data_IF_037665338491
#
_entry.id   IF_037665338491
#
_cell.length_a   1.000
_cell.length_b   1.000
_cell.length_c   1.000
_cell.angle_alpha   90.00
_cell.angle_beta   90.00
_cell.angle_gamma   90.00
#
_symmetry.space_group_name_H-M   'P 1'
#
loop_
_entity.id
_entity.type
_entity.pdbx_description
1 polymer ?
#
# COMPACT_ATOMS: atom_id res chain seq x y z
N UNK A 1 40.81 -62.75 24.54
CA UNK A 1 41.91 -62.19 24.59
C UNK A 1 41.65 -60.87 25.26
N UNK A 2 41.76 -60.36 26.29
CA UNK A 2 42.78 -60.10 27.27
C UNK A 2 42.23 -58.77 27.02
N UNK A 3 41.72 -57.72 27.93
CA UNK A 3 42.12 -57.45 29.42
C UNK A 3 43.26 -57.44 30.14
N UNK A 4 43.68 -56.07 30.63
CA UNK A 4 44.41 -55.55 31.38
C UNK A 4 43.85 -54.11 31.79
N UNK A 5 43.45 -53.84 32.63
CA UNK A 5 43.89 -53.65 34.31
C UNK A 5 45.16 -53.12 34.85
N UNK A 6 45.15 -52.39 35.68
CA UNK A 6 46.07 -51.96 36.26
C UNK A 6 45.03 -51.52 37.31
N UNK A 7 44.68 -52.52 38.73
CA UNK A 7 45.15 -52.49 40.05
C UNK A 7 46.09 -51.12 40.41
N UNK A 8 46.43 -50.71 41.49
CA UNK A 8 45.39 -50.72 43.02
C UNK A 8 46.02 -49.98 43.80
N UNK A 9 45.43 -49.54 44.62
CA UNK A 9 45.33 -49.28 46.47
C UNK A 9 44.54 -48.85 47.17
N UNK A 10 43.91 -48.83 47.87
CA UNK A 10 43.11 -48.88 49.13
C UNK A 10 44.50 -48.84 50.57
N UNK A 11 43.62 -48.38 51.76
CA UNK A 11 42.93 -47.67 52.30
C UNK A 11 43.70 -46.68 53.49
N UNK A 12 42.79 -45.88 54.13
CA UNK A 12 42.66 -45.85 55.38
C UNK A 12 41.89 -45.20 56.10
N UNK A 13 40.85 -45.99 57.15
CA UNK A 13 39.65 -45.72 57.84
C UNK A 13 40.27 -44.87 58.97
N UNK A 14 39.92 -44.14 59.80
CA UNK A 14 39.40 -43.83 61.20
C UNK A 14 38.50 -43.03 61.18
N UNK A 15 37.40 -43.69 62.54
CA UNK A 15 36.45 -43.36 62.88
C UNK A 15 36.58 -42.87 64.49
N UNK A 16 36.31 -41.98 65.08
CA UNK A 16 36.18 -41.68 66.46
C UNK A 16 34.79 -40.92 66.84
N UNK A 17 33.72 -41.01 67.25
CA UNK A 17 32.50 -40.96 68.03
C UNK A 17 33.17 -40.49 69.17
N UNK A 18 32.31 -39.40 70.23
CA UNK A 18 32.10 -39.24 71.69
C UNK A 18 30.87 -38.31 71.54
N UNK A 19 30.25 -38.69 72.10
CA UNK A 19 29.13 -38.30 72.73
C UNK A 19 28.76 -37.66 74.61
N UNK A 20 28.16 -36.78 74.64
CA UNK A 20 27.63 -36.27 76.19
C UNK A 20 27.71 -35.06 76.99
N UNK A 21 26.28 -35.08 77.28
CA UNK A 21 25.77 -33.17 77.67
C UNK A 21 26.07 -32.74 79.39
N UNK A 22 25.49 -32.23 79.84
CA UNK A 22 24.89 -30.89 79.71
C UNK A 22 25.33 -29.99 80.89
N UNK A 23 25.69 -28.64 81.01
CA UNK A 23 25.22 -28.05 82.15
C UNK A 23 24.96 -26.69 82.06
N UNK A 24 24.06 -26.03 82.54
CA UNK A 24 22.93 -24.64 83.13
C UNK A 24 23.82 -23.48 83.08
N UNK A 25 23.16 -22.56 82.46
CA UNK A 25 23.36 -20.72 83.06
C UNK A 25 24.15 -20.48 82.42
N UNK A 26 24.15 -18.73 82.36
CA UNK A 26 23.52 -17.63 82.90
C UNK A 26 23.06 -16.46 81.77
N UNK A 27 22.03 -15.28 81.90
CA UNK A 27 21.77 -14.89 80.82
C UNK A 27 22.88 -13.51 81.00
N UNK A 28 23.32 -12.37 80.11
CA UNK A 28 23.06 -10.83 80.58
C UNK A 28 23.71 -10.28 79.99
N UNK A 29 23.44 -9.43 78.97
CA UNK A 29 23.97 -7.70 78.51
C UNK A 29 24.22 -7.23 77.33
N UNK A 30 22.74 -6.54 76.86
CA UNK A 30 22.82 -5.40 76.29
C UNK A 30 23.76 -5.36 75.14
N UNK A 31 23.02 -5.37 73.45
CA UNK A 31 23.30 -4.83 72.33
C UNK A 31 22.63 -5.11 71.17
N UNK A 32 21.91 -3.97 70.82
CA UNK A 32 21.09 -3.90 69.66
C UNK A 32 20.04 -2.56 69.45
N UNK A 33 20.80 -1.86 68.49
CA UNK A 33 19.90 -0.17 68.35
C UNK A 33 18.73 -0.62 67.60
N UNK A 34 17.89 0.23 67.59
CA UNK A 34 16.60 0.00 66.59
C UNK A 34 17.33 -0.46 65.14
N UNK A 35 16.49 -0.85 64.55
CA UNK A 35 16.83 -1.64 63.35
C UNK A 35 16.58 -0.25 62.22
N UNK A 36 17.38 0.35 61.28
CA UNK A 36 17.24 0.76 60.22
C UNK A 36 16.13 1.19 59.89
N UNK A 37 14.86 2.47 59.85
CA UNK A 37 13.74 2.27 58.97
C UNK A 37 14.04 2.14 57.53
N UNK A 38 13.02 1.27 56.71
CA UNK A 38 13.33 1.56 54.91
C UNK A 38 13.11 2.73 54.91
N UNK A 39 13.87 3.69 54.35
CA UNK A 39 13.89 4.89 53.09
C UNK A 39 12.72 4.97 52.85
N UNK A 40 11.86 6.25 52.89
CA UNK A 40 10.85 5.98 51.71
C UNK A 40 11.15 6.56 50.57
N UNK A 41 11.06 6.62 49.75
CA UNK A 41 11.56 6.75 47.46
C UNK A 41 11.75 5.45 47.43
N UNK A 42 11.08 4.67 46.71
CA UNK A 42 10.73 5.45 45.43
C UNK A 42 9.24 5.56 44.88
N UNK A 43 8.28 6.37 44.82
CA UNK A 43 7.46 6.33 43.80
C UNK A 43 7.79 6.32 42.17
N UNK A 44 8.88 5.20 41.89
CA UNK A 44 9.32 4.61 40.69
C UNK A 44 8.16 4.66 39.86
N UNK A 45 7.88 5.45 38.64
CA UNK A 45 7.23 5.09 37.38
C UNK A 45 7.88 3.63 36.89
N UNK A 46 8.95 3.48 37.15
CA UNK A 46 9.70 1.70 36.95
C UNK A 46 8.51 0.49 37.76
N UNK A 47 7.95 0.66 38.55
CA UNK A 47 7.69 -0.05 39.51
C UNK A 47 6.72 -0.88 38.68
N UNK A 48 5.43 -0.05 38.27
CA UNK A 48 4.35 -0.39 37.26
C UNK A 48 4.45 -0.94 36.03
N UNK A 49 5.39 0.15 35.34
CA UNK A 49 6.05 -0.35 34.49
C UNK A 49 6.41 -2.01 34.16
N UNK A 50 7.55 -2.25 35.32
CA UNK A 50 7.85 -3.44 35.10
C UNK A 50 7.10 -4.74 35.36
N UNK A 51 5.92 -4.16 36.33
CA UNK A 51 5.24 -5.71 37.28
C UNK A 51 4.24 -5.77 36.09
N UNK A 52 4.06 -4.24 34.87
CA UNK A 52 3.34 -4.48 33.58
C UNK A 52 3.89 -5.77 32.41
N UNK A 53 5.24 -5.49 32.24
CA UNK A 53 5.83 -5.61 31.59
C UNK A 53 6.53 -7.16 31.83
N UNK A 54 6.17 -7.34 33.06
CA UNK A 54 6.79 -8.95 33.76
C UNK A 54 5.27 -9.93 34.21
N UNK A 55 4.22 -8.87 34.18
CA UNK A 55 3.22 -9.94 34.43
C UNK A 55 2.86 -11.59 33.62
N UNK A 56 2.56 -12.30 33.94
CA UNK A 56 3.08 -13.61 32.99
C UNK A 56 1.35 -14.22 34.23
N UNK A 57 0.24 -13.57 34.49
CA UNK A 57 -0.71 -13.87 34.20
C UNK A 57 -1.87 -13.29 34.64
N UNK A 58 -3.26 -13.18 34.54
CA UNK A 58 -4.43 -12.06 34.36
C UNK A 58 -4.99 -11.14 33.75
N UNK A 59 -5.34 -10.34 33.59
CA UNK A 59 -5.94 -9.02 32.80
C UNK A 59 -4.86 -8.44 32.18
N UNK A 60 -3.41 -8.35 33.08
CA UNK A 60 -2.21 -6.98 32.55
C UNK A 60 -1.66 -8.17 31.51
N UNK A 61 -1.73 -9.28 31.48
CA UNK A 61 -0.75 -9.84 30.73
C UNK A 61 -1.42 -10.10 29.62
N UNK A 62 -2.92 -10.06 29.09
CA UNK A 62 -3.73 -10.17 28.44
C UNK A 62 -3.75 -8.68 27.55
N UNK A 63 -3.60 -7.48 27.94
CA UNK A 63 -2.94 -5.98 27.67
C UNK A 63 -2.25 -5.61 27.57
N UNK A 64 -0.71 -6.55 27.88
CA UNK A 64 0.60 -6.20 27.78
C UNK A 64 0.96 -6.81 26.19
N UNK A 65 0.13 -8.48 25.93
CA UNK A 65 -0.01 -9.19 24.45
C UNK A 65 -0.70 -8.49 23.44
N UNK A 66 -1.89 -7.44 23.68
CA UNK A 66 -2.57 -6.97 22.89
C UNK A 66 -1.99 -5.63 22.20
N UNK A 67 -1.06 -5.11 23.60
CA UNK A 67 -0.29 -3.94 23.39
C UNK A 67 0.95 -3.89 22.36
N UNK A 68 1.45 -5.33 22.91
CA UNK A 68 2.76 -5.59 22.26
C UNK A 68 2.32 -6.29 20.44
N UNK A 69 1.37 -6.88 20.09
CA UNK A 69 1.12 -6.99 19.17
C UNK A 69 0.56 -5.55 18.30
N UNK A 70 -0.26 -4.75 18.54
CA UNK A 70 -0.37 -3.67 17.99
C UNK A 70 0.66 -2.89 17.95
N UNK A 71 1.56 -2.67 18.73
CA UNK A 71 3.10 -1.84 19.05
C UNK A 71 4.00 -3.07 17.63
N UNK A 72 4.11 -3.97 17.16
CA UNK A 72 4.44 -4.84 16.58
C UNK A 72 3.89 -4.39 15.05
N UNK A 73 2.64 -4.61 14.54
CA UNK A 73 2.00 -3.99 13.75
C UNK A 73 2.08 -2.23 13.73
N UNK A 74 2.27 -1.33 13.97
CA UNK A 74 2.42 0.02 13.76
C UNK A 74 3.88 0.05 13.70
N UNK A 75 4.96 -0.68 14.60
CA UNK A 75 6.12 -0.81 14.09
C UNK A 75 6.53 -0.74 12.52
N UNK A 76 5.93 -2.23 12.16
CA UNK A 76 5.99 -2.30 10.83
C UNK A 76 5.85 -1.43 10.05
N UNK A 77 4.45 -1.08 9.89
CA UNK A 77 3.56 0.14 9.33
C UNK A 77 4.42 1.26 9.21
N UNK A 78 5.27 1.54 10.67
CA UNK A 78 5.92 3.06 10.33
C UNK A 78 7.36 2.73 9.82
N UNK A 79 7.54 1.56 9.66
CA UNK A 79 9.20 1.34 9.17
C UNK A 79 8.69 1.47 7.36
N UNK A 80 7.86 1.03 7.42
CA UNK A 80 7.32 0.77 5.91
C UNK A 80 6.98 2.04 5.54
N UNK A 81 6.48 2.96 6.00
CA UNK A 81 6.25 4.52 5.81
C UNK A 81 7.21 5.18 5.70
N UNK A 82 8.02 4.75 6.44
CA UNK A 82 9.54 5.55 6.57
C UNK A 82 10.57 5.25 5.12
N UNK A 83 9.85 3.91 4.82
CA UNK A 83 11.34 3.64 3.67
C UNK A 83 10.33 4.17 2.72
N UNK A 84 8.72 4.16 2.03
CA UNK A 84 8.24 4.59 1.04
C UNK A 84 7.70 6.35 0.92
N UNK A 85 7.47 6.74 2.20
CA UNK A 85 6.99 8.26 2.11
C UNK A 85 5.62 7.87 1.77
N UNK A 86 4.41 6.96 1.74
CA UNK A 86 3.23 6.64 1.08
C UNK A 86 2.69 5.90 1.76
N UNK A 87 1.28 5.61 2.49
CA UNK A 87 0.13 4.56 2.77
C UNK A 87 -0.55 4.50 1.63
N UNK A 88 -1.46 3.09 1.55
CA UNK A 88 -0.27 2.04 1.55
C UNK A 88 1.05 1.89 0.53
N UNK A 89 2.24 1.70 1.05
CA UNK A 89 3.21 1.44 0.15
C UNK A 89 3.04 0.74 -1.29
N UNK A 90 1.64 -0.11 -1.44
CA UNK A 90 1.51 -1.36 -2.07
C UNK A 90 0.47 -0.93 -2.90
N UNK A 91 0.52 -1.29 -4.08
CA UNK A 91 -1.08 -1.26 -5.21
C UNK A 91 -0.88 -2.99 -5.89
N UNK A 92 -1.98 -3.32 -6.14
CA UNK A 92 -2.62 -4.38 -6.84
C UNK A 92 -2.37 -3.82 -8.12
N UNK A 93 -2.31 -4.84 -9.32
CA UNK A 93 -2.48 -4.57 -11.03
C UNK A 93 -3.42 -5.18 -11.03
N UNK A 94 -4.99 -4.69 -11.30
CA UNK A 94 -5.55 -4.79 -11.56
C UNK A 94 -6.65 -5.46 -13.13
N UNK A 95 -5.76 -4.32 -14.16
CA UNK A 95 -5.86 -4.50 -15.66
C UNK A 95 -4.66 -5.11 -16.21
N UNK A 96 -4.28 -5.49 -17.34
CA UNK A 96 -3.56 -5.35 -18.44
C UNK A 96 -3.15 -4.45 -19.35
N UNK A 97 -3.30 -3.15 -18.78
CA UNK A 97 -3.00 -2.31 -19.66
C UNK A 97 -1.30 -1.83 -19.34
N UNK A 98 -1.02 -2.51 -18.40
CA UNK A 98 1.12 -2.20 -18.59
C UNK A 98 1.88 -3.67 -19.04
N UNK A 99 0.67 -4.57 -19.58
CA UNK A 99 1.36 -6.11 -20.10
C UNK A 99 2.73 -5.87 -21.23
N UNK A 100 3.69 -6.30 -21.80
CA UNK A 100 4.30 -7.33 -20.86
C UNK A 100 4.72 -6.96 -19.30
N UNK A 101 4.92 -5.61 -19.04
CA UNK A 101 5.97 -5.40 -17.99
C UNK A 101 5.83 -5.41 -16.97
N UNK A 102 4.34 -5.48 -16.56
CA UNK A 102 3.23 -5.70 -15.16
C UNK A 102 2.23 -6.14 -15.80
N UNK A 103 1.95 -7.56 -14.72
CA UNK A 103 0.60 -8.83 -15.27
C UNK A 103 -0.34 -8.07 -13.89
N UNK A 104 -1.60 -8.67 -14.30
CA UNK A 104 -2.90 -8.38 -13.62
C UNK A 104 -2.31 -9.34 -12.59
N UNK A 105 -2.34 -9.25 -11.22
CA UNK A 105 -2.13 -9.53 -10.11
C UNK A 105 -0.84 -9.34 -9.55
N UNK A 106 -0.14 -9.16 -10.41
CA UNK A 106 1.06 -8.49 -9.69
C UNK A 106 1.37 -7.36 -8.21
N UNK A 107 1.59 -7.35 -7.28
CA UNK A 107 1.83 -6.37 -6.60
C UNK A 107 2.81 -5.44 -6.65
N UNK A 108 2.79 -3.96 -6.47
CA UNK A 108 3.74 -2.94 -6.74
C UNK A 108 4.11 -2.13 -5.55
N UNK A 109 5.15 -2.70 -5.18
CA UNK A 109 5.88 -1.21 -4.45
C UNK A 109 6.18 0.28 -4.88
N UNK A 110 5.05 0.97 -4.12
CA UNK A 110 5.14 2.30 -4.51
C UNK A 110 6.19 3.47 -3.38
N UNK A 111 6.67 4.17 -4.12
CA UNK A 111 7.52 5.44 -3.14
C UNK A 111 6.46 6.38 -3.06
N UNK A 112 6.34 7.57 -2.22
CA UNK A 112 6.08 9.02 -2.51
C UNK A 112 7.28 9.60 -3.76
N UNK A 113 6.89 10.25 -4.74
CA UNK A 113 7.21 11.11 -5.90
C UNK A 113 8.35 11.73 -5.35
N UNK A 114 9.38 11.24 -6.15
CA UNK A 114 10.64 12.29 -5.70
C UNK A 114 11.80 11.65 -4.69
N UNK A 115 11.02 10.18 -4.05
CA UNK A 115 11.87 9.05 -3.19
C UNK A 115 12.60 8.74 -4.17
N UNK A 116 13.77 8.93 -4.15
CA UNK A 116 14.88 8.04 -4.69
C UNK A 116 14.58 7.95 -6.38
N UNK A 117 14.03 9.44 -6.34
CA UNK A 117 13.98 10.10 -8.17
C UNK A 117 15.49 10.24 -8.37
N UNK A 118 16.08 9.84 -9.62
CA UNK A 118 17.45 9.89 -10.21
C UNK A 118 17.45 12.17 -10.52
N UNK A 119 18.99 12.19 -10.83
CA UNK A 119 18.72 13.62 -11.20
C UNK A 119 18.12 13.89 -12.76
N UNK A 120 18.01 13.14 -13.35
CA UNK A 120 17.50 13.62 -14.57
C UNK A 120 15.54 13.54 -14.66
N UNK A 121 15.11 13.30 -13.25
CA UNK A 121 14.09 13.28 -12.85
C UNK A 121 13.19 14.94 -13.04
N UNK A 122 12.32 15.59 -13.74
CA UNK A 122 11.53 16.73 -14.16
C UNK A 122 12.04 17.38 -12.33
N UNK A 123 12.40 18.49 -12.43
CA UNK A 123 12.09 19.52 -11.38
C UNK A 123 10.79 19.43 -10.50
N UNK A 124 11.38 19.45 -9.27
CA UNK A 124 9.81 19.08 -8.33
C UNK A 124 8.71 18.04 -8.10
N UNK A 125 9.18 16.99 -9.31
CA UNK A 125 7.88 16.01 -9.29
C UNK A 125 8.46 14.75 -9.23
N UNK A 126 10.51 14.25 -9.26
CA UNK A 126 11.12 13.08 -9.17
C UNK A 126 10.43 12.01 -9.93
N UNK A 127 9.82 12.74 -11.10
CA UNK A 127 9.49 11.55 -11.97
C UNK A 127 10.26 11.82 -13.41
N UNK A 128 10.75 10.49 -14.41
CA UNK A 128 11.80 11.00 -15.75
C UNK A 128 10.60 10.64 -16.80
N UNK A 129 10.03 11.05 -17.32
CA UNK A 129 9.71 10.35 -18.46
C UNK A 129 10.25 9.75 -19.54
N UNK A 130 9.36 9.00 -20.59
CA UNK A 130 10.04 8.16 -21.33
C UNK A 130 10.94 8.69 -22.18
N UNK A 131 10.50 9.78 -23.00
CA UNK A 131 11.07 10.59 -23.52
C UNK A 131 12.87 11.24 -23.22
N UNK A 132 12.84 11.58 -22.19
CA UNK A 132 14.07 11.63 -21.42
C UNK A 132 14.59 10.79 -20.48
N UNK A 133 13.95 9.36 -20.49
CA UNK A 133 14.64 8.10 -19.59
C UNK A 133 15.51 7.56 -21.59
N UNK A 134 14.80 7.60 -22.47
CA UNK A 134 16.18 7.44 -23.88
C UNK A 134 16.83 7.87 -23.56
N UNK A 135 16.57 9.49 -23.52
CA UNK A 135 18.37 10.26 -23.66
C UNK A 135 19.13 9.83 -23.19
N UNK A 136 19.11 9.70 -21.51
CA UNK A 136 19.75 9.18 -20.33
C UNK A 136 20.02 7.57 -19.80
N UNK A 137 18.88 7.29 -20.57
CA UNK A 137 19.31 5.75 -20.15
C UNK A 137 18.68 4.93 -18.93
N UNK A 138 17.82 5.73 -18.19
CA UNK A 138 16.94 5.44 -17.38
C UNK A 138 15.50 4.57 -17.37
N UNK A 139 15.85 3.47 -17.15
CA UNK A 139 14.50 2.56 -17.67
C UNK A 139 13.71 2.04 -16.39
N UNK A 140 12.79 1.53 -16.03
CA UNK A 140 11.76 0.96 -15.01
C UNK A 140 10.96 -0.07 -15.55
N UNK A 141 11.17 -1.72 -15.09
CA UNK A 141 9.77 -2.04 -15.84
C UNK A 141 10.26 -3.00 -17.22
N UNK A 142 11.65 -2.64 -17.64
CA UNK A 142 11.78 -3.15 -19.33
C UNK A 142 11.81 -1.62 -20.10
N UNK A 143 11.29 -0.94 -19.76
CA UNK A 143 11.25 0.27 -20.40
C UNK A 143 11.66 1.81 -19.98
N UNK A 144 11.86 2.47 -20.49
CA UNK A 144 12.59 3.47 -20.58
C UNK A 144 11.48 4.49 -19.60
N UNK A 145 11.78 5.59 -18.70
CA UNK A 145 11.34 6.38 -17.62
C UNK A 145 10.63 5.79 -17.01
N UNK A 146 9.88 6.42 -15.93
CA UNK A 146 9.18 6.54 -14.67
C UNK A 146 7.61 5.71 -15.28
N UNK A 147 7.27 4.59 -14.28
CA UNK A 147 5.74 4.48 -14.29
C UNK A 147 4.81 5.07 -12.84
N UNK A 148 4.49 5.72 -12.88
CA UNK A 148 3.52 6.38 -12.10
C UNK A 148 2.33 5.76 -11.84
N UNK A 149 2.08 5.94 -10.37
CA UNK A 149 0.64 6.07 -9.76
C UNK A 149 0.03 7.22 -9.72
N UNK A 150 -1.55 7.64 -10.11
CA UNK A 150 -2.01 8.67 -10.33
C UNK A 150 -3.36 8.41 -9.83
N UNK A 151 -4.07 9.93 -9.20
CA UNK A 151 -5.80 9.89 -9.55
C UNK A 151 -6.13 11.08 -10.27
N UNK A 152 -6.77 10.66 -11.21
CA UNK A 152 -7.22 11.86 -12.07
C UNK A 152 -8.43 12.79 -11.63
N UNK A 153 -8.84 13.95 -11.60
CA UNK A 153 -9.61 14.70 -10.84
C UNK A 153 -10.78 14.38 -11.62
N UNK A 154 -11.97 13.74 -10.75
CA UNK A 154 -13.16 13.35 -11.59
C UNK A 154 -13.25 11.93 -11.00
N UNK A 155 -12.45 11.05 -11.27
CA UNK A 155 -13.00 9.37 -11.34
C UNK A 155 -12.57 9.18 -10.00
N UNK A 156 -14.09 8.64 -9.78
CA UNK A 156 -14.23 7.81 -8.39
C UNK A 156 -13.63 6.58 -8.69
N UNK A 157 -12.72 6.46 -9.37
CA UNK A 157 -11.82 4.53 -9.58
C UNK A 157 -11.11 4.35 -8.40
N UNK A 158 -10.33 3.17 -8.62
CA UNK A 158 -9.37 2.97 -8.23
C UNK A 158 -8.02 3.26 -8.97
N UNK A 159 -6.89 3.69 -8.49
CA UNK A 159 -5.72 4.83 -8.90
C UNK A 159 -4.83 4.19 -10.41
N UNK A 160 -4.43 4.95 -10.92
CA UNK A 160 -4.15 4.67 -12.41
C UNK A 160 -2.79 4.34 -12.38
N UNK A 161 -2.04 3.10 -13.09
CA UNK A 161 -0.30 3.10 -12.98
C UNK A 161 -0.18 3.25 -14.41
N UNK A 162 0.55 4.10 -14.76
CA UNK A 162 0.91 4.25 -16.38
C UNK A 162 2.31 4.58 -16.81
N UNK A 163 2.66 4.67 -17.38
CA UNK A 163 4.10 5.12 -18.26
C UNK A 163 3.74 6.48 -18.38
N UNK A 164 4.68 7.35 -17.62
CA UNK A 164 4.71 9.04 -17.66
C UNK A 164 5.90 8.81 -19.21
N UNK A 165 5.11 9.38 -20.69
CA UNK A 165 5.61 9.64 -21.52
C UNK A 165 6.64 10.48 -21.81
N UNK A 166 5.77 12.46 -22.11
CA UNK A 166 6.43 12.95 -21.79
C UNK A 166 5.54 14.34 -20.66
N UNK A 167 6.05 15.57 -20.98
CA UNK A 167 5.24 16.56 -19.79
C UNK A 167 5.56 17.81 -21.05
N UNK A 168 4.11 18.72 -20.23
CA UNK A 168 3.29 19.39 -21.21
C UNK A 168 3.71 20.56 -20.49
N UNK A 169 3.10 21.92 -21.35
CA UNK A 169 2.82 23.17 -20.40
C UNK A 169 1.48 23.71 -20.77
N UNK A 170 0.52 24.32 -19.55
CA UNK A 170 -0.06 24.70 -20.08
C UNK A 170 -0.37 25.32 -21.27
N UNK A 171 -1.37 25.34 -22.55
CA UNK A 171 -1.90 26.00 -23.48
C UNK A 171 -0.72 25.24 -24.47
N UNK A 172 0.21 24.09 -24.27
CA UNK A 172 1.16 23.65 -25.19
C UNK A 172 0.20 22.85 -25.96
N UNK A 173 0.35 23.43 -27.68
CA UNK A 173 0.03 22.12 -28.65
C UNK A 173 1.13 20.58 -28.60
N UNK A 174 0.67 19.76 -27.65
CA UNK A 174 1.47 18.47 -27.45
C UNK A 174 0.89 17.80 -28.33
N UNK A 175 0.20 17.94 -29.86
CA UNK A 175 -0.01 17.09 -30.85
C UNK A 175 1.46 16.91 -31.34
N UNK A 176 2.38 17.60 -31.52
CA UNK A 176 3.27 18.23 -32.30
C UNK A 176 4.58 17.36 -31.58
N UNK A 177 4.43 16.79 -30.30
CA UNK A 177 5.93 16.03 -30.00
C UNK A 177 4.92 14.80 -29.46
N UNK A 178 3.56 14.64 -29.54
CA UNK A 178 2.81 13.37 -29.35
C UNK A 178 3.15 12.39 -30.83
N UNK A 179 3.43 10.90 -30.18
CA UNK A 179 3.11 9.86 -31.34
C UNK A 179 2.35 9.82 -31.80
N UNK A 180 2.04 10.07 -33.10
CA UNK A 180 0.82 10.02 -34.30
C UNK A 180 0.09 8.68 -34.27
N UNK A 181 0.32 7.78 -33.82
CA UNK A 181 -0.02 6.28 -33.90
C UNK A 181 -0.71 6.60 -32.45
N UNK A 182 -0.51 7.13 -31.98
CA UNK A 182 -1.15 7.07 -30.18
C UNK A 182 -2.40 8.19 -29.99
N UNK A 183 -2.82 9.11 -30.83
CA UNK A 183 -3.72 10.02 -31.22
C UNK A 183 -5.26 9.62 -31.47
N UNK A 184 -5.40 8.80 -31.84
CA UNK A 184 -6.56 8.35 -32.30
C UNK A 184 -7.24 8.81 -33.49
N UNK A 185 -5.76 8.28 -34.47
CA UNK A 185 -6.43 9.37 -35.69
C UNK A 185 -6.76 10.97 -35.95
N UNK A 186 -6.23 11.75 -34.60
CA UNK A 186 -6.28 13.06 -34.86
C UNK A 186 -5.08 13.59 -35.82
N UNK A 187 -5.64 14.47 -36.65
CA UNK A 187 -4.66 15.37 -37.80
C UNK A 187 -4.08 16.42 -37.14
N UNK A 188 -4.19 16.96 -35.83
CA UNK A 188 -4.37 18.29 -35.31
C UNK A 188 -4.79 18.40 -33.58
N UNK A 189 -4.19 19.27 -32.99
CA UNK A 189 -4.47 19.44 -31.68
C UNK A 189 -5.93 20.08 -31.36
N UNK A 190 -6.54 20.38 -32.88
CA UNK A 190 -7.95 21.11 -32.52
C UNK A 190 -9.09 19.83 -32.19
N UNK A 191 -8.32 18.52 -32.59
CA UNK A 191 -9.19 17.37 -32.74
C UNK A 191 -8.92 15.90 -31.32
N UNK A 192 -8.36 16.63 -30.34
CA UNK A 192 -7.71 15.46 -29.49
C UNK A 192 -8.52 16.50 -28.08
N UNK A 193 -8.76 15.65 -27.22
CA UNK A 193 -9.23 15.96 -25.87
C UNK A 193 -8.25 16.39 -25.21
N UNK A 194 -8.19 17.35 -24.18
CA UNK A 194 -7.46 18.27 -23.82
C UNK A 194 -5.99 18.81 -24.69
N UNK A 195 -6.00 18.78 -25.47
CA UNK A 195 -4.85 20.21 -26.56
C UNK A 195 -5.97 20.90 -27.32
N UNK A 196 -4.89 22.73 -27.01
CA UNK A 196 -4.08 22.60 -26.26
C UNK A 196 -4.30 22.46 -25.04
N UNK A 197 -3.08 22.21 -23.97
CA UNK A 197 -2.96 21.19 -22.71
C UNK A 197 -3.89 22.28 -21.98
N UNK A 198 -4.23 21.77 -21.20
CA UNK A 198 -5.26 22.55 -20.08
C UNK A 198 -4.61 23.04 -19.05
N UNK A 199 -3.28 22.73 -18.68
CA UNK A 199 -2.49 22.88 -17.71
C UNK A 199 -1.22 22.28 -18.05
N UNK A 200 -0.52 22.40 -16.62
CA UNK A 200 0.81 21.90 -16.43
C UNK A 200 0.51 20.07 -16.42
N UNK A 201 1.36 18.81 -17.16
CA UNK A 201 1.52 18.13 -16.31
C UNK A 201 2.29 16.76 -17.79
N UNK A 202 1.91 15.63 -16.91
CA UNK A 202 2.36 14.27 -17.63
C UNK A 202 1.48 14.00 -18.90
N UNK A 203 1.95 13.92 -19.99
CA UNK A 203 1.27 12.78 -21.01
C UNK A 203 1.67 11.35 -20.82
N UNK A 204 0.78 10.55 -20.05
CA UNK A 204 0.78 9.41 -19.57
C UNK A 204 0.21 8.11 -20.62
N UNK A 205 0.53 7.23 -21.11
CA UNK A 205 -0.06 6.04 -21.48
C UNK A 205 0.42 4.61 -20.57
N UNK A 206 -0.60 3.34 -20.40
CA UNK A 206 0.00 2.30 -20.46
C UNK A 206 0.81 1.60 -21.37
N UNK A 207 1.55 0.58 -21.33
CA UNK A 207 2.74 -0.02 -22.04
C UNK A 207 1.82 -0.46 -23.13
N UNK A 208 0.66 -1.02 -22.47
CA UNK A 208 -0.19 -2.42 -23.54
C UNK A 208 -1.29 -1.45 -24.17
N UNK A 209 -1.74 0.00 -24.08
CA UNK A 209 -2.85 0.59 -24.10
C UNK A 209 -2.53 0.98 -26.19
N UNK A 210 -3.28 0.99 -26.43
CA UNK A 210 -3.57 1.83 -27.93
C UNK A 210 -3.13 3.34 -27.69
N UNK A 211 -3.65 4.09 -27.20
CA UNK A 211 -3.66 5.01 -27.34
C UNK A 211 -2.95 5.72 -25.96
N UNK A 212 -3.05 7.52 -26.12
CA UNK A 212 -2.11 8.17 -25.00
C UNK A 212 -3.72 8.44 -23.67
N UNK A 213 -3.56 8.24 -22.60
CA UNK A 213 -4.51 8.16 -21.63
C UNK A 213 -5.62 9.53 -21.87
N UNK A 214 -4.74 10.71 -22.41
CA UNK A 214 -5.26 12.16 -22.25
C UNK A 214 -6.39 11.93 -23.54
N UNK A 215 -5.85 10.82 -24.69
CA UNK A 215 -6.64 11.04 -26.04
C UNK A 215 -8.18 9.87 -25.81
N UNK A 216 -7.76 9.01 -24.42
CA UNK A 216 -9.13 8.11 -24.15
C UNK A 216 -10.07 8.27 -23.40
N UNK A 217 -9.43 9.72 -22.89
CA UNK A 217 -10.92 9.61 -21.83
C UNK A 217 -10.69 9.77 -20.45
N UNK A 218 -9.50 9.18 -20.40
CA UNK A 218 -9.09 8.55 -18.86
C UNK A 218 -8.42 9.61 -18.15
N UNK A 219 -7.78 10.44 -18.61
CA UNK A 219 -7.59 11.74 -17.64
C UNK A 219 -6.83 12.89 -18.35
N UNK A 220 -7.18 13.90 -18.54
CA UNK A 220 -6.02 15.02 -18.71
C UNK A 220 -4.58 14.96 -18.53
N UNK A 221 -3.65 16.11 -18.56
CA UNK A 221 -2.66 15.66 -18.27
C UNK A 221 -2.43 15.73 -17.49
N UNK A 222 -1.30 14.93 -16.83
CA UNK A 222 -1.19 14.19 -14.94
C UNK A 222 -0.75 15.57 -14.44
N UNK A 223 -1.07 16.30 -13.37
CA UNK A 223 -0.68 17.21 -12.33
C UNK A 223 0.36 16.40 -11.94
N UNK A 224 1.38 16.93 -11.42
CA UNK A 224 2.58 17.06 -10.63
C UNK A 224 1.89 15.79 -9.36
N UNK A 225 0.83 17.25 -8.86
CA UNK A 225 0.13 16.98 -7.47
C UNK A 225 -0.94 15.63 -7.45
N UNK A 226 -1.35 15.17 -8.66
CA UNK A 226 -1.87 13.74 -9.01
C UNK A 226 -1.56 13.07 -8.80
N UNK A 227 0.15 12.77 -8.99
CA UNK A 227 0.77 11.44 -9.05
C UNK A 227 1.07 11.40 -7.04
N UNK A 228 0.19 10.67 -7.04
CA UNK A 228 0.02 9.69 -5.65
C UNK A 228 1.60 8.69 -5.10
N UNK A 229 1.93 7.98 -6.27
CA UNK A 229 3.48 7.72 -6.29
C UNK A 229 4.34 6.72 -7.48
N UNK A 230 5.49 6.52 -7.10
CA UNK A 230 6.27 6.15 -8.47
C UNK A 230 6.27 4.74 -7.50
N UNK A 231 6.20 3.71 -9.03
CA UNK A 231 6.15 2.13 -9.13
C UNK A 231 7.76 1.88 -8.87
N UNK A 232 8.27 1.81 -8.42
CA UNK A 232 9.74 1.06 -7.99
C UNK A 232 9.97 -0.13 -8.02
N UNK A 233 9.11 -1.52 -7.50
CA UNK A 233 9.75 -3.19 -7.13
C UNK A 233 8.71 -3.79 -7.48
N UNK A 234 8.52 -5.06 -8.67
CA UNK A 234 7.36 -5.44 -9.05
C UNK A 234 7.09 -6.97 -8.31
N UNK A 235 6.39 -7.35 -7.73
CA UNK A 235 6.38 -8.70 -6.98
C UNK A 235 5.46 -9.67 -8.17
N UNK A 236 5.83 -10.56 -8.40
CA UNK A 236 4.88 -11.17 -9.53
C UNK A 236 3.67 -11.89 -8.36
N UNK A 237 2.52 -12.49 -8.89
CA UNK A 237 1.37 -12.89 -8.39
C UNK A 237 1.20 -12.65 -7.07
N UNK A 238 1.85 -11.35 -6.24
CA UNK A 238 1.51 -11.28 -4.92
C UNK A 238 0.22 -10.44 -4.49
N UNK A 239 -0.13 -9.84 -5.51
CA UNK A 239 -1.19 -8.81 -5.85
C UNK A 239 -2.72 -9.85 -5.63
N UNK A 240 -2.82 -11.34 -6.14
CA UNK A 240 -4.05 -12.24 -5.96
C UNK A 240 -4.10 -12.24 -5.01
N UNK A 241 -3.33 -12.06 -3.71
CA UNK A 241 -3.72 -12.24 -2.17
C UNK A 241 -4.48 -11.34 -1.61
N UNK A 242 -4.03 -9.63 -2.22
CA UNK A 242 -5.07 -8.20 -2.33
C UNK A 242 -6.58 -8.52 -2.64
N UNK A 243 -6.03 -8.92 -4.39
CA UNK A 243 -7.39 -9.24 -5.12
C UNK A 243 -8.70 -10.64 -4.65
N UNK A 244 -7.85 -11.54 -3.88
CA UNK A 244 -8.74 -12.28 -3.61
C UNK A 244 -9.46 -12.26 -2.15
N UNK A 245 -8.74 -11.59 -1.41
CA UNK A 245 -9.26 -10.40 0.00
C UNK A 245 -10.60 -9.78 -0.24
N UNK A 246 -10.26 -9.18 -1.85
CA UNK A 246 -11.57 -7.94 -2.01
C UNK A 246 -12.72 -8.27 -2.39
N UNK A 247 -12.31 -9.74 -3.17
CA UNK A 247 -12.85 -10.25 -3.88
C UNK A 247 -13.87 -11.53 -2.95
N UNK A 248 -13.48 -12.27 -2.40
CA UNK A 248 -14.14 -12.92 -1.04
C UNK A 248 -14.98 -11.82 -0.09
N UNK A 249 -14.60 -10.81 0.37
CA UNK A 249 -15.54 -9.93 1.67
C UNK A 249 -16.63 -9.64 0.57
N UNK A 250 -16.87 -9.86 -0.65
CA UNK A 250 -18.71 -9.73 -1.17
C UNK A 250 -19.20 -10.97 -1.15
N UNK A 251 -18.69 -12.35 -1.00
CA UNK A 251 -19.73 -13.27 -0.37
C UNK A 251 -19.60 -14.10 0.95
N UNK A 252 -20.68 -13.62 1.47
CA UNK A 252 -20.42 -14.13 3.08
C UNK A 252 -22.41 -13.59 3.81
N UNK A 253 -23.28 -14.60 3.99
CA UNK A 253 -24.19 -14.21 4.46
C UNK A 253 -23.96 -13.76 5.77
N UNK A 254 -24.07 -12.55 6.50
CA UNK A 254 -23.69 -12.14 7.56
C UNK A 254 -25.41 -12.35 8.23
N UNK A 255 -25.30 -13.03 8.80
CA UNK A 255 -26.63 -13.69 10.07
C UNK A 255 -25.48 -13.07 11.69
N UNK A 256 -25.74 -12.09 12.11
CA UNK A 256 -25.15 -12.32 13.66
C UNK A 256 -24.52 -11.04 14.14
N UNK A 257 -25.96 -9.76 14.73
CA UNK A 257 -25.36 -8.95 16.04
C UNK A 257 -24.65 -9.28 16.70
N UNK A 258 -23.36 -8.03 16.41
CA UNK A 258 -22.73 -7.31 17.65
C UNK A 258 -22.38 -5.79 17.48
N UNK A 259 -22.40 -5.57 18.21
CA UNK A 259 -22.94 -3.53 18.35
C UNK A 259 -21.58 -2.79 18.05
N UNK A 260 -21.44 -1.76 16.83
CA UNK A 260 -21.02 -0.64 17.07
C UNK A 260 -20.00 0.09 17.46
N UNK A 261 -19.10 -0.15 16.53
CA UNK A 261 -17.96 0.98 16.16
C UNK A 261 -17.93 1.42 14.81
N UNK A 262 -18.57 2.75 14.75
CA UNK A 262 -18.52 3.64 13.53
C UNK A 262 -17.49 3.80 13.02
N UNK A 263 -17.27 3.77 11.67
CA UNK A 263 -16.22 4.67 10.69
C UNK A 263 -16.89 4.52 9.45
N UNK A 264 -17.46 5.83 8.55
CA UNK A 264 -17.99 5.66 7.47
C UNK A 264 -16.81 4.63 6.20
N UNK A 265 -17.08 4.18 5.37
CA UNK A 265 -18.31 4.96 3.72
C UNK A 265 -18.76 3.83 3.18
N UNK A 266 -20.10 3.63 2.84
CA UNK A 266 -20.58 2.72 1.42
C UNK A 266 -21.95 3.15 1.44
N UNK A 267 -22.13 3.82 0.53
CA UNK A 267 -23.94 4.02 -0.23
C UNK A 267 -24.05 2.91 -1.59
N UNK A 268 -24.33 2.21 -1.39
CA UNK A 268 -24.32 1.49 -2.29
C UNK A 268 -26.09 1.75 -2.55
N UNK A 269 -25.65 2.52 -4.17
CA UNK A 269 -27.13 1.91 -4.68
C UNK A 269 -27.57 1.14 -5.54
N UNK A 270 -28.51 1.11 -5.54
CA UNK A 270 -29.76 0.30 -6.29
C UNK A 270 -31.27 0.87 -6.88
N UNK A 271 -31.22 0.89 -8.09
CA UNK A 271 -32.00 1.12 -8.96
C UNK A 271 -32.89 1.89 -9.29
N UNK A 272 -33.46 2.56 -10.10
CA UNK A 272 -34.41 2.87 -11.28
C UNK A 272 -35.23 2.63 -10.96
N UNK A 273 -36.22 4.05 -10.31
CA UNK A 273 -37.86 4.08 -11.36
C UNK A 273 -38.02 5.33 -11.98
N UNK A 274 -38.65 5.02 -13.04
CA UNK A 274 -39.14 5.91 -13.38
C UNK A 274 -40.66 6.60 -13.09
N UNK A 275 -40.42 8.22 -13.27
CA UNK A 275 -41.48 9.50 -13.13
C UNK A 275 -40.77 10.93 -13.85
N UNK A 276 -41.78 10.68 -14.86
CA UNK A 276 -41.83 12.48 -15.40
C UNK A 276 -42.17 13.27 -14.41
N UNK A 277 -42.46 14.69 -15.34
CA UNK A 277 -43.21 14.96 -16.22
C UNK A 277 -41.66 15.95 -16.82
N UNK A 278 -41.98 16.27 -18.00
CA UNK A 278 -41.93 18.40 -18.42
C UNK A 278 -42.73 17.97 -20.38
N UNK A 279 -43.81 18.64 -20.15
CA UNK A 279 -44.34 19.35 -21.55
C UNK A 279 -43.70 20.15 -22.28
N UNK A 280 -42.84 19.93 -22.96
CA UNK A 280 -42.89 21.34 -24.09
C UNK A 280 -44.05 20.84 -25.59
N UNK A 281 -44.90 21.03 -26.16
CA UNK A 281 -45.33 21.19 -27.22
C UNK A 281 -44.83 21.98 -28.23
N UNK A 282 -44.86 21.43 -29.46
CA UNK A 282 -44.06 21.99 -30.61
C UNK A 282 -44.42 21.28 -31.67
N UNK A 283 -45.87 22.57 -32.22
CA UNK A 283 -46.33 21.73 -33.86
C UNK A 283 -45.63 21.53 -35.30
N UNK A 284 -45.37 21.05 -35.66
CA UNK A 284 -44.23 20.75 -36.95
C UNK A 284 -44.73 19.20 -38.28
N UNK A 285 -46.01 18.98 -38.58
CA UNK A 285 -45.78 18.64 -40.02
C UNK A 285 -45.33 17.04 -40.54
N UNK A 286 -45.95 16.25 -41.06
CA UNK A 286 -46.04 14.79 -41.42
C UNK A 286 -44.99 14.78 -42.67
N UNK A 287 -44.19 13.84 -43.27
CA UNK A 287 -43.40 13.97 -44.66
C UNK A 287 -42.66 12.54 -44.67
N UNK A 288 -43.38 11.63 -44.64
CA UNK A 288 -42.66 10.25 -44.80
C UNK A 288 -42.15 10.01 -46.48
N UNK A 289 -40.66 9.94 -46.56
CA UNK A 289 -40.71 9.80 -47.78
C UNK A 289 -40.23 7.89 -48.11
N UNK A 290 -41.01 7.53 -49.02
CA UNK A 290 -40.90 5.92 -49.40
C UNK A 290 -39.59 6.05 -49.65
N UNK A 291 -39.54 4.47 -49.79
CA UNK A 291 -38.11 4.01 -50.09
C UNK A 291 -39.01 3.32 -50.83
N UNK A 292 -37.31 3.80 -52.36
CA UNK A 292 -37.74 3.44 -53.86
C UNK A 292 -36.63 2.13 -54.09
N UNK A 293 -37.19 0.83 -54.13
CA UNK A 293 -36.21 -0.44 -54.67
C UNK A 293 -36.19 0.02 -56.41
N UNK A 294 -35.35 -0.52 -56.93
CA UNK A 294 -35.25 -0.23 -58.61
C UNK A 294 -34.35 -1.67 -58.49
N UNK A 295 -35.42 -2.87 -59.21
CA UNK A 295 -34.80 -3.98 -59.63
C UNK A 295 -34.32 -3.94 -61.26
N UNK A 296 -33.01 -4.50 -61.28
CA UNK A 296 -32.54 -4.55 -62.75
C UNK A 296 -32.92 -5.53 -63.52
N UNK A 297 -33.34 -4.97 -64.57
CA UNK A 297 -33.41 -5.92 -65.65
C UNK A 297 -32.69 -5.91 -66.62
N UNK A 298 -31.88 -7.22 -67.25
CA UNK A 298 -31.34 -6.87 -68.67
C UNK A 298 -31.64 -6.54 -70.32
N UNK A 299 -31.04 -6.04 -70.48
CA UNK A 299 -30.87 -6.20 -72.20
C UNK A 299 -29.39 -5.79 -72.61
#
# INVERSE_FOLDING_TARGET
>A
MSVTDNDDNVPSTSQKAYAGPPTSREQMSAGEGPPPEPSAGDDEPDGLLRRFLTAESGPLMFAREMLTSMATVAAVGLLLFAISGVWPPMVAVESGSMDPNMQKGDLIFVTEPGRFAPDAAREGTGVVTHQVGEEVGYETFNDYGTVIVYDSAGNVGPPIIHRARFWVGEGENWYDEANKAWVQGADNCEQMDNCPAPHDGFITKGDNNAYYDQTNNISPPVKAEWVVGTARVRIPYLGWVRLGFSGAATTGPVDGSAAGVTTAESVLSENATVSGPHEIEVVGEVQTAGTATATAAVG
#
